data_IF_756967547584
#
_entry.id   IF_756967547584
#
_cell.length_a   1.000
_cell.length_b   1.000
_cell.length_c   1.000
_cell.angle_alpha   90.00
_cell.angle_beta   90.00
_cell.angle_gamma   90.00
#
_symmetry.space_group_name_H-M   'P 1'
#
loop_
_entity.id
_entity.type
_entity.pdbx_description
1 polymer ?
#
# COMPACT_ATOMS: atom_id res chain seq x y z
N UNK A 1 -3.27 -9.21 12.69
CA UNK A 1 -3.08 -10.04 11.60
C UNK A 1 -5.00 -10.21 10.87
N UNK A 2 -4.96 -10.09 9.88
CA UNK A 2 -6.06 -9.63 9.17
C UNK A 2 -6.20 -11.35 8.09
N UNK A 3 -7.78 -11.31 8.42
CA UNK A 3 -8.12 -12.59 7.78
C UNK A 3 -8.57 -12.30 6.20
N UNK A 4 -7.49 -12.92 5.44
CA UNK A 4 -7.69 -13.01 3.70
C UNK A 4 -8.14 -14.29 3.14
N UNK A 5 -9.31 -14.08 2.25
CA UNK A 5 -9.69 -15.44 1.23
C UNK A 5 -9.43 -14.76 -0.28
N UNK A 6 -8.89 -15.67 -0.80
CA UNK A 6 -8.49 -15.40 -2.37
C UNK A 6 -9.17 -16.82 -2.83
N UNK A 7 -10.04 -16.42 -4.11
CA UNK A 7 -10.12 -17.56 -5.06
C UNK A 7 -9.35 -17.58 -5.94
N UNK A 8 -8.46 -18.97 -6.14
CA UNK A 8 -7.81 -19.23 -7.26
C UNK A 8 -8.03 -20.09 -8.39
N UNK A 9 -7.16 -20.40 -9.83
CA UNK A 9 -7.68 -21.67 -10.51
C UNK A 9 -7.00 -22.96 -9.73
N UNK A 10 -7.93 -23.88 -9.99
CA UNK A 10 -7.48 -25.26 -9.48
C UNK A 10 -5.66 -25.75 -10.12
N UNK A 11 -5.55 -25.05 -11.25
CA UNK A 11 -4.02 -25.70 -11.58
C UNK A 11 -3.08 -24.80 -10.36
N UNK A 12 -3.74 -22.96 -10.19
CA UNK A 12 -2.49 -22.18 -9.07
C UNK A 12 -2.49 -22.91 -7.27
N UNK A 13 -3.74 -23.67 -7.10
CA UNK A 13 -4.07 -24.31 -6.06
C UNK A 13 -3.13 -25.63 -6.19
N UNK A 14 -2.78 -26.66 -6.88
CA UNK A 14 -2.25 -27.45 -7.15
C UNK A 14 -0.78 -27.08 -7.12
N UNK A 15 -0.48 -26.21 -7.32
CA UNK A 15 1.13 -25.60 -7.65
C UNK A 15 1.74 -25.45 -6.11
N UNK A 16 0.83 -24.57 -5.36
CA UNK A 16 0.83 -24.11 -4.02
C UNK A 16 0.92 -25.65 -3.06
N UNK A 17 0.13 -26.58 -3.06
CA UNK A 17 -0.22 -27.69 -2.03
C UNK A 17 1.01 -28.07 -2.64
N UNK A 18 1.51 -28.54 -3.49
CA UNK A 18 2.71 -29.47 -3.95
C UNK A 18 4.02 -28.82 -3.34
N UNK A 19 4.26 -27.27 -3.57
CA UNK A 19 4.95 -26.46 -2.79
C UNK A 19 5.34 -26.71 -1.19
N UNK A 20 3.72 -26.24 -0.73
CA UNK A 20 3.88 -26.72 0.53
C UNK A 20 4.67 -28.01 1.47
N UNK A 21 3.73 -28.65 0.48
CA UNK A 21 3.91 -30.53 0.85
C UNK A 21 5.73 -30.73 0.66
N UNK A 22 6.30 -30.27 -0.20
CA UNK A 22 8.01 -30.30 -0.67
C UNK A 22 8.64 -29.73 0.44
N UNK A 23 8.53 -28.42 1.35
CA UNK A 23 8.62 -27.51 2.37
C UNK A 23 8.61 -27.97 3.42
N UNK A 24 7.68 -28.92 3.70
CA UNK A 24 7.19 -29.48 5.05
C UNK A 24 6.55 -28.02 6.07
N UNK A 25 5.91 -27.02 4.62
CA UNK A 25 5.06 -26.21 5.52
C UNK A 25 3.72 -25.80 5.54
N UNK A 26 2.56 -24.78 6.38
CA UNK A 26 1.18 -24.71 5.69
C UNK A 26 1.57 -24.07 4.44
N UNK A 27 0.36 -24.40 3.73
CA UNK A 27 -0.12 -23.48 2.28
C UNK A 27 0.21 -21.79 2.67
N UNK A 28 -0.61 -21.38 4.02
CA UNK A 28 -0.33 -19.79 4.32
C UNK A 28 1.03 -19.37 4.51
N UNK A 29 1.88 -20.79 5.03
CA UNK A 29 3.27 -19.60 5.13
C UNK A 29 3.89 -19.48 3.12
N UNK A 30 3.64 -20.60 2.71
CA UNK A 30 3.83 -20.54 1.38
C UNK A 30 3.39 -19.53 0.39
N UNK A 31 1.53 -19.00 0.86
CA UNK A 31 1.23 -17.84 0.20
C UNK A 31 1.72 -16.65 0.82
N UNK A 32 2.23 -16.42 2.02
CA UNK A 32 2.42 -15.63 2.40
C UNK A 32 4.27 -14.77 1.85
N UNK A 33 5.04 -15.83 2.05
CA UNK A 33 6.45 -15.72 1.46
C UNK A 33 6.06 -15.27 -0.45
N UNK A 34 5.50 -15.63 -1.10
CA UNK A 34 4.89 -15.59 -2.46
C UNK A 34 4.16 -14.10 -2.50
N UNK A 35 3.34 -13.46 -1.53
CA UNK A 35 3.12 -11.74 -1.60
C UNK A 35 3.77 -11.35 -0.95
N UNK A 36 5.13 -12.02 -0.07
CA UNK A 36 5.92 -10.24 0.05
C UNK A 36 7.25 -10.76 -0.53
N UNK A 37 7.58 -11.67 -1.50
CA UNK A 37 8.47 -11.65 -2.58
C UNK A 37 7.75 -10.67 -3.82
N UNK A 38 6.64 -11.03 -3.78
CA UNK A 38 5.85 -10.08 -5.28
C UNK A 38 5.42 -8.73 -4.79
N UNK A 39 5.16 -8.26 -3.78
CA UNK A 39 4.67 -7.01 -3.13
C UNK A 39 5.79 -6.09 -3.02
N UNK A 40 7.44 -6.71 -2.73
CA UNK A 40 8.48 -6.27 -2.23
C UNK A 40 8.43 -5.56 -1.10
N UNK A 41 9.00 -5.13 -0.51
CA UNK A 41 9.53 -4.32 0.50
C UNK A 41 8.79 -3.04 -0.28
N UNK A 42 7.80 -2.57 0.86
CA UNK A 42 7.36 -1.17 -0.05
C UNK A 42 8.88 0.05 -0.11
N UNK A 43 9.26 0.62 -0.74
CA UNK A 43 10.14 1.51 -0.28
C UNK A 43 10.00 2.15 0.73
N UNK A 44 10.77 1.94 2.03
CA UNK A 44 11.15 2.79 2.78
C UNK A 44 11.89 4.24 2.58
N UNK A 45 11.45 4.87 1.25
CA UNK A 45 11.93 5.92 0.90
C UNK A 45 11.59 7.15 2.26
N UNK A 46 11.72 7.28 3.15
CA UNK A 46 11.69 8.29 3.90
C UNK A 46 12.45 9.78 2.71
N UNK A 47 11.70 10.06 2.01
CA UNK A 47 11.92 10.83 1.36
C UNK A 47 12.52 12.12 2.25
N UNK A 48 14.20 12.62 2.09
CA UNK A 48 14.41 13.37 2.30
C UNK A 48 14.36 14.76 2.16
N UNK A 49 14.73 15.82 2.73
CA UNK A 49 14.24 17.38 1.81
C UNK A 49 15.20 17.16 0.69
N UNK A 50 16.57 16.85 0.24
CA UNK A 50 17.36 16.77 -0.68
C UNK A 50 16.66 15.87 -1.91
N UNK A 51 15.94 15.20 -1.60
CA UNK A 51 15.00 14.19 -2.34
C UNK A 51 13.76 15.10 -3.78
N UNK A 52 14.01 16.14 -3.23
CA UNK A 52 13.12 17.19 -3.69
C UNK A 52 13.30 18.38 -4.44
N UNK A 53 13.49 18.18 -5.56
CA UNK A 53 14.13 19.54 -7.07
C UNK A 53 13.41 20.64 -6.83
N UNK A 54 12.66 20.94 -6.00
CA UNK A 54 11.68 21.94 -5.60
C UNK A 54 10.76 22.12 -4.75
N UNK A 55 11.58 23.13 -3.60
CA UNK A 55 10.40 23.41 -2.57
C UNK A 55 9.89 24.78 -2.67
N UNK A 56 9.50 25.35 -2.64
CA UNK A 56 8.95 26.40 -2.90
C UNK A 56 7.36 26.89 -2.30
N UNK A 57 7.03 27.61 -1.22
CA UNK A 57 6.20 28.15 -1.25
C UNK A 57 5.35 29.26 -2.26
N UNK A 58 4.67 28.93 -3.40
CA UNK A 58 3.97 30.13 -3.90
C UNK A 58 2.80 31.34 -3.68
N UNK A 59 2.97 32.17 -3.77
CA UNK A 59 1.76 32.54 -3.31
C UNK A 59 1.04 32.84 -4.73
N UNK A 60 0.17 32.67 -5.12
CA UNK A 60 -0.80 32.59 -6.27
C UNK A 60 -1.01 34.41 -6.24
N UNK A 61 -1.14 34.66 -7.47
CA UNK A 61 -1.64 36.28 -7.67
C UNK A 61 -3.25 36.49 -7.45
N UNK A 62 -3.70 35.14 -7.54
CA UNK A 62 -5.49 34.77 -7.42
C UNK A 62 -5.48 34.45 -6.00
N UNK A 63 -5.59 34.88 -4.91
CA UNK A 63 -5.99 34.60 -3.59
C UNK A 63 -7.24 33.93 -3.52
N UNK A 64 -7.22 32.69 -4.24
CA UNK A 64 -8.79 31.77 -4.22
C UNK A 64 -7.95 30.77 -2.77
N UNK A 65 -8.76 30.82 -1.43
CA UNK A 65 -8.93 30.60 -0.81
C UNK A 65 -9.15 28.94 -0.16
N UNK A 66 -8.99 28.53 -1.45
CA UNK A 66 -8.81 26.76 -1.93
C UNK A 66 -8.63 25.93 -0.42
N UNK A 67 -7.35 25.95 -0.06
CA UNK A 67 -6.81 25.27 1.03
C UNK A 67 -7.35 25.59 2.30
N UNK A 68 -7.58 26.95 2.91
CA UNK A 68 -8.87 27.53 4.14
C UNK A 68 -10.44 26.88 3.92
N UNK A 69 -11.35 27.25 2.58
CA UNK A 69 -12.41 26.96 2.23
C UNK A 69 -12.18 24.87 2.39
N UNK A 70 -10.98 23.98 1.84
CA UNK A 70 -11.14 22.64 1.63
C UNK A 70 -11.18 22.66 3.39
N UNK A 71 -10.39 23.25 4.35
CA UNK A 71 -10.22 22.83 5.72
C UNK A 71 -11.44 23.20 6.91
N UNK A 72 -11.75 24.11 5.97
CA UNK A 72 -13.69 24.67 6.72
C UNK A 72 -14.13 23.23 6.82
N UNK A 73 -14.48 23.03 5.16
CA UNK A 73 -15.77 21.79 4.52
C UNK A 73 -15.00 20.67 5.23
N UNK A 74 -13.74 20.03 5.81
CA UNK A 74 -13.44 19.25 6.65
C UNK A 74 -13.61 19.19 7.71
N UNK A 75 -13.42 20.59 8.22
CA UNK A 75 -14.10 20.60 9.98
C UNK A 75 -15.36 21.04 10.37
N UNK A 76 -16.17 21.03 9.61
CA UNK A 76 -17.39 21.21 9.34
C UNK A 76 -18.27 20.09 9.03
N UNK A 77 -17.77 19.07 8.57
CA UNK A 77 -18.37 17.65 8.80
C UNK A 77 -18.38 17.10 10.45
N UNK A 78 -19.70 17.52 10.68
CA UNK A 78 -19.90 16.81 11.78
C UNK A 78 -20.29 15.23 11.17
N UNK A 79 -19.60 14.34 11.94
CA UNK A 79 -20.49 13.01 11.79
C UNK A 79 -21.37 12.71 12.85
#
# INVERSE_FOLDING_TARGET
MHRLQIQVEEKTYGALRKRAFARRVSMGAVVRDLLESALGEPPSHHLKLADFTFVGAASSKVSNRISEEHDRALGERTW
#
